data_IF_626316758934
#
_entry.id   IF_626316758934
#
_cell.length_a   1.000
_cell.length_b   1.000
_cell.length_c   1.000
_cell.angle_alpha   90.00
_cell.angle_beta   90.00
_cell.angle_gamma   90.00
#
_symmetry.space_group_name_H-M   'P 1'
#
loop_
_entity.id
_entity.type
_entity.pdbx_description
1 polymer ?
#
# COMPACT_ATOMS: atom_id res chain seq x y z
N UNK A 1 37.72 -6.12 25.93
CA UNK A 1 37.70 -4.68 25.62
C UNK A 1 36.81 -3.64 26.57
N UNK A 2 37.61 -3.20 27.01
CA UNK A 2 36.91 -1.94 28.21
C UNK A 2 35.93 -1.01 27.67
N UNK A 3 35.41 -0.79 28.16
CA UNK A 3 33.80 -0.24 28.33
C UNK A 3 34.21 1.51 28.63
N UNK A 4 34.25 2.31 27.48
CA UNK A 4 34.36 3.66 27.51
C UNK A 4 33.43 4.70 28.93
N UNK A 5 34.47 5.29 29.93
CA UNK A 5 33.92 5.81 31.26
C UNK A 5 32.95 6.51 30.78
N UNK A 6 32.79 7.35 29.53
CA UNK A 6 31.63 8.12 29.12
C UNK A 6 30.27 7.59 28.77
N UNK A 7 30.19 6.74 28.34
CA UNK A 7 29.13 5.32 27.94
C UNK A 7 28.56 4.72 29.25
N UNK A 8 29.81 4.36 30.24
CA UNK A 8 29.34 3.90 31.70
C UNK A 8 28.33 5.01 32.44
N UNK A 9 28.78 6.61 32.14
CA UNK A 9 28.68 7.43 33.13
C UNK A 9 27.18 8.03 32.12
N UNK A 10 26.91 7.96 30.69
CA UNK A 10 25.66 8.44 30.34
C UNK A 10 24.68 7.00 30.15
N UNK A 11 24.78 5.78 30.47
CA UNK A 11 24.11 4.70 30.82
C UNK A 11 23.36 4.51 31.62
N UNK A 12 24.52 5.09 33.18
CA UNK A 12 24.08 5.56 34.33
C UNK A 12 22.95 6.24 34.62
N UNK A 13 22.83 7.48 33.95
CA UNK A 13 22.12 8.96 33.76
C UNK A 13 20.85 8.06 33.03
N UNK A 14 20.84 7.54 32.08
CA UNK A 14 19.70 6.68 31.87
C UNK A 14 18.94 6.15 32.24
N UNK A 15 19.65 5.33 33.03
CA UNK A 15 18.77 4.63 34.08
C UNK A 15 18.31 5.12 35.34
N UNK A 16 18.75 6.28 35.85
CA UNK A 16 17.94 7.21 36.93
C UNK A 16 16.92 7.64 35.87
N UNK A 17 17.01 8.16 34.92
CA UNK A 17 16.15 8.90 34.22
C UNK A 17 14.83 7.99 34.11
N UNK A 18 14.97 6.50 34.39
CA UNK A 18 14.36 5.49 33.67
C UNK A 18 13.11 5.48 35.28
N UNK A 19 14.25 5.77 36.17
CA UNK A 19 13.60 5.12 37.82
C UNK A 19 13.04 6.74 37.97
N UNK A 20 13.13 7.90 37.82
CA UNK A 20 13.01 9.23 38.15
C UNK A 20 11.89 9.31 37.44
N UNK A 21 11.68 8.34 35.85
CA UNK A 21 10.32 8.91 35.00
C UNK A 21 9.17 7.77 35.67
N UNK A 22 9.52 6.67 36.09
CA UNK A 22 8.84 5.60 37.09
C UNK A 22 8.16 5.96 38.08
N UNK A 23 8.59 7.06 39.09
CA UNK A 23 8.55 7.52 40.24
C UNK A 23 7.28 8.54 40.32
N UNK A 24 7.45 9.31 38.76
CA UNK A 24 6.45 10.56 38.47
C UNK A 24 5.02 9.64 38.00
N UNK A 25 5.49 8.32 36.79
CA UNK A 25 3.83 7.56 36.49
C UNK A 25 3.11 7.29 37.63
N UNK A 26 3.72 6.33 38.20
CA UNK A 26 3.26 5.45 39.08
C UNK A 26 2.76 5.82 40.76
N UNK A 27 3.33 7.33 40.85
CA UNK A 27 2.69 7.99 41.83
C UNK A 27 1.84 7.71 43.10
N UNK A 28 1.63 7.07 43.65
CA UNK A 28 0.46 6.43 44.53
C UNK A 28 0.32 4.99 44.57
N UNK A 29 1.03 4.31 43.78
CA UNK A 29 0.96 3.12 43.20
C UNK A 29 1.70 1.93 43.60
N UNK A 30 2.55 2.06 44.75
CA UNK A 30 3.80 1.22 45.23
C UNK A 30 3.69 -0.62 44.43
N UNK A 31 2.61 -0.97 44.35
CA UNK A 31 3.24 -2.16 44.18
C UNK A 31 3.99 -2.14 42.70
N UNK A 32 2.59 -1.58 41.57
CA UNK A 32 3.40 -1.43 39.91
C UNK A 32 4.72 -0.58 39.61
N UNK A 33 4.71 0.20 40.98
CA UNK A 33 6.57 1.11 40.52
C UNK A 33 7.31 -0.08 41.58
N UNK A 34 7.00 -1.10 42.40
CA UNK A 34 8.36 -1.83 42.82
C UNK A 34 8.33 -2.88 41.85
N UNK A 35 7.36 -3.97 41.10
CA UNK A 35 7.44 -4.58 39.96
C UNK A 35 8.38 -4.16 38.74
N UNK A 36 7.67 -3.21 38.31
CA UNK A 36 8.78 -2.32 37.29
C UNK A 36 9.84 -2.40 37.64
N UNK A 37 10.68 -1.38 38.87
CA UNK A 37 11.75 -1.73 39.09
C UNK A 37 12.69 -2.95 39.15
N UNK A 38 11.71 -4.10 39.66
CA UNK A 38 11.94 -4.99 39.83
C UNK A 38 12.35 -5.46 38.39
N UNK A 39 11.54 -5.24 37.54
CA UNK A 39 11.57 -5.99 36.10
C UNK A 39 13.07 -5.00 35.33
N UNK A 40 12.97 -3.85 35.70
CA UNK A 40 13.85 -3.00 34.83
C UNK A 40 15.78 -3.51 35.36
N UNK A 41 15.60 -3.94 36.45
CA UNK A 41 16.77 -4.44 37.38
C UNK A 41 17.02 -5.91 36.86
N UNK A 42 15.99 -6.87 36.68
CA UNK A 42 16.32 -8.23 36.06
C UNK A 42 16.65 -7.96 34.66
N UNK A 43 16.07 -7.43 33.70
CA UNK A 43 16.35 -7.35 32.35
C UNK A 43 17.48 -6.42 32.25
N UNK A 44 18.22 -5.22 33.04
CA UNK A 44 19.37 -4.92 32.74
C UNK A 44 20.35 -6.18 33.31
N UNK A 45 20.46 -6.56 34.39
CA UNK A 45 20.97 -7.74 34.70
C UNK A 45 21.26 -8.86 33.52
N UNK A 46 20.10 -9.34 32.79
CA UNK A 46 20.14 -10.46 32.18
C UNK A 46 21.08 -10.46 30.57
N UNK A 47 21.41 -8.51 30.64
CA UNK A 47 22.30 -8.29 29.34
C UNK A 47 23.51 -8.29 29.76
N UNK A 48 24.47 -9.69 29.40
CA UNK A 48 25.35 -9.01 29.76
C UNK A 48 26.37 -8.73 28.83
N UNK A 49 26.66 -7.52 29.42
CA UNK A 49 27.57 -6.33 29.35
C UNK A 49 28.90 -6.81 28.90
N UNK A 50 29.45 -7.00 27.49
CA UNK A 50 30.35 -7.79 27.13
C UNK A 50 31.07 -6.69 25.79
N UNK A 51 29.91 -6.49 24.81
CA UNK A 51 30.25 -5.30 23.80
C UNK A 51 29.91 -3.62 24.18
N UNK A 52 30.88 -3.11 23.43
CA UNK A 52 30.31 -1.40 24.02
C UNK A 52 29.06 -1.06 22.69
N UNK A 53 28.93 -1.55 21.70
CA UNK A 53 27.76 -1.48 20.80
C UNK A 53 26.85 -2.04 21.65
N UNK A 54 26.37 -2.90 22.87
CA UNK A 54 25.01 -3.14 23.29
C UNK A 54 25.11 -2.72 24.46
N UNK A 55 26.09 -2.41 24.76
CA UNK A 55 26.02 -0.68 25.87
C UNK A 55 25.10 0.43 25.58
N UNK A 56 25.85 1.13 24.58
CA UNK A 56 24.83 2.24 23.57
C UNK A 56 23.81 2.10 23.13
N UNK A 57 23.42 0.83 22.85
CA UNK A 57 21.69 0.39 22.39
C UNK A 57 21.24 -0.09 23.81
N UNK A 58 21.95 -0.49 24.90
CA UNK A 58 21.23 -0.26 25.50
C UNK A 58 20.44 0.97 26.79
N UNK A 59 21.81 1.84 26.38
CA UNK A 59 21.65 3.04 27.08
C UNK A 59 20.40 4.15 26.27
N UNK A 60 20.33 3.68 24.85
CA UNK A 60 19.01 3.91 24.20
C UNK A 60 17.52 3.60 24.60
N UNK A 61 18.12 2.34 24.83
CA UNK A 61 16.70 2.14 24.65
C UNK A 61 15.97 2.41 26.62
N UNK A 62 16.75 2.77 27.60
CA UNK A 62 16.83 3.77 28.82
C UNK A 62 15.88 4.68 28.64
N UNK A 63 16.46 5.41 27.39
CA UNK A 63 16.16 6.59 27.12
C UNK A 63 14.88 6.97 26.59
N UNK A 64 14.16 6.19 25.76
CA UNK A 64 12.96 5.46 24.84
C UNK A 64 12.02 5.00 26.25
N UNK A 65 12.18 3.95 27.02
CA UNK A 65 11.53 3.72 27.81
C UNK A 65 11.20 5.01 29.40
N UNK A 66 12.03 5.70 29.26
CA UNK A 66 12.15 7.18 29.77
C UNK A 66 11.02 8.22 29.35
N UNK A 67 10.87 8.45 27.93
CA UNK A 67 10.07 9.20 27.17
C UNK A 67 8.52 8.55 26.66
N UNK A 68 8.95 6.95 27.13
CA UNK A 68 7.63 6.83 26.78
C UNK A 68 6.21 7.29 28.34
N UNK A 69 7.51 6.55 29.31
CA UNK A 69 6.92 6.48 30.41
C UNK A 69 6.27 8.31 30.94
N UNK A 70 6.74 9.29 30.70
CA UNK A 70 6.60 10.62 31.06
C UNK A 70 5.45 11.39 29.72
N UNK A 71 5.74 11.07 28.48
CA UNK A 71 4.62 11.17 27.52
C UNK A 71 3.59 10.54 27.61
N UNK A 72 3.56 9.25 27.11
CA UNK A 72 2.37 8.37 26.92
C UNK A 72 1.57 7.55 27.81
N UNK A 73 2.38 7.19 29.23
CA UNK A 73 1.66 7.08 29.99
C UNK A 73 0.99 8.01 31.17
N UNK A 74 -0.30 7.31 31.27
CA UNK A 74 -1.07 8.51 31.85
C UNK A 74 -1.93 7.47 33.33
N UNK A 75 -2.14 7.80 34.38
CA UNK A 75 -2.36 7.06 35.15
C UNK A 75 -4.03 7.82 35.57
N UNK A 76 -4.85 7.01 35.55
CA UNK A 76 -6.25 7.38 36.27
C UNK A 76 -6.75 6.91 37.72
N UNK A 77 -7.56 7.73 38.47
CA UNK A 77 -8.00 7.71 39.51
C UNK A 77 -9.45 7.38 39.98
N UNK A 78 -10.12 6.12 40.16
CA UNK A 78 -11.63 5.92 40.49
C UNK A 78 -11.67 6.96 41.40
N UNK A 79 -12.81 7.99 41.15
CA UNK A 79 -13.38 9.17 42.18
C UNK A 79 -14.67 8.30 42.51
N UNK A 80 -14.31 8.51 43.75
CA UNK A 80 -16.08 8.01 44.72
C UNK A 80 -17.14 8.75 43.64
N UNK A 81 -17.99 7.71 43.56
CA UNK A 81 -19.51 8.03 42.89
C UNK A 81 -20.23 9.18 42.69
N UNK A 82 -20.21 9.20 41.28
CA UNK A 82 -21.71 10.01 41.08
C UNK A 82 -22.84 9.67 41.26
N UNK A 83 -23.63 10.64 41.62
CA UNK A 83 -25.23 10.09 42.35
C UNK A 83 -25.50 9.41 41.89
N UNK A 84 -25.58 9.73 40.34
CA UNK A 84 -26.08 8.86 39.28
C UNK A 84 -25.63 6.96 39.05
N UNK A 85 -25.02 6.66 39.55
CA UNK A 85 -23.90 5.56 39.74
C UNK A 85 -23.48 4.88 38.37
N UNK A 86 -22.78 6.64 37.73
CA UNK A 86 -21.90 6.26 37.00
C UNK A 86 -20.52 6.52 37.76
N UNK A 87 -19.47 5.94 36.81
CA UNK A 87 -17.64 5.66 37.48
C UNK A 87 -17.07 7.05 36.79
N UNK A 88 -16.52 7.94 38.14
CA UNK A 88 -15.87 9.26 37.38
C UNK A 88 -14.54 8.47 37.77
N UNK A 89 -13.56 8.45 36.87
CA UNK A 89 -12.25 8.79 36.90
C UNK A 89 -11.37 9.88 36.27
N UNK A 90 -10.60 10.27 37.83
CA UNK A 90 -9.63 11.37 37.69
C UNK A 90 -8.76 11.16 36.71
N UNK A 91 -8.16 12.07 35.78
CA UNK A 91 -6.99 11.29 34.77
C UNK A 91 -5.74 12.47 35.32
N UNK A 92 -4.18 11.78 35.72
CA UNK A 92 -3.17 12.53 35.69
C UNK A 92 -2.83 12.97 34.58
N UNK A 93 -2.86 14.29 34.25
CA UNK A 93 -1.76 14.83 33.39
C UNK A 93 -0.70 15.52 33.82
N UNK A 94 0.44 15.50 33.53
CA UNK A 94 1.31 15.82 33.58
C UNK A 94 1.59 16.58 32.19
N UNK A 95 3.28 17.90 33.01
CA UNK A 95 3.40 19.10 32.01
C UNK A 95 4.15 18.22 30.63
N UNK A 96 5.12 16.91 30.65
CA UNK A 96 5.15 16.57 29.71
C UNK A 96 4.69 15.29 28.84
N UNK A 97 3.00 15.24 29.45
CA UNK A 97 2.67 14.56 28.80
C UNK A 97 2.23 14.92 27.72
N UNK A 98 2.27 14.30 26.50
CA UNK A 98 1.89 14.83 24.76
C UNK A 98 0.24 14.60 24.80
N UNK A 99 -0.37 15.76 24.90
CA UNK A 99 -1.38 15.70 24.46
C UNK A 99 -1.80 15.86 22.82
N UNK A 100 -1.91 14.08 22.59
CA UNK A 100 -1.66 14.19 20.53
C UNK A 100 -2.29 15.62 19.77
N UNK A 101 -1.44 15.97 18.92
CA UNK A 101 -2.53 16.74 17.93
C UNK A 101 -3.38 15.60 17.04
N UNK A 102 -4.61 15.65 17.61
CA UNK A 102 -5.63 15.51 16.90
C UNK A 102 -6.08 15.68 15.48
N UNK A 103 -5.24 16.34 14.52
CA UNK A 103 -4.82 17.17 13.66
C UNK A 103 -5.36 16.11 12.20
N UNK A 104 -4.55 15.01 12.46
CA UNK A 104 -4.51 14.20 11.74
C UNK A 104 -5.88 13.45 11.22
N UNK A 105 -6.54 13.09 12.46
CA UNK A 105 -7.88 12.71 12.25
C UNK A 105 -9.10 13.60 11.29
N UNK A 106 -9.02 15.00 11.88
CA UNK A 106 -9.59 15.88 11.45
C UNK A 106 -9.20 16.24 9.73
N UNK A 107 -8.38 15.90 9.61
CA UNK A 107 -7.91 16.53 8.36
C UNK A 107 -6.68 14.88 7.70
N UNK A 108 -7.58 14.04 7.00
CA UNK A 108 -6.83 13.16 6.34
C UNK A 108 -6.06 12.80 5.43
N UNK A 109 -4.80 12.55 5.40
CA UNK A 109 -4.51 12.63 4.04
C UNK A 109 -5.35 12.33 3.27
N UNK A 110 -4.67 13.25 1.83
CA UNK A 110 -6.12 12.95 0.47
C UNK A 110 -5.40 11.81 0.30
N UNK A 111 -6.62 9.93 -0.01
CA UNK A 111 -6.77 9.27 -0.12
C UNK A 111 -6.10 9.23 -1.73
N UNK A 112 -4.68 8.86 -2.10
CA UNK A 112 -4.06 8.92 -3.80
C UNK A 112 -5.26 8.39 -4.43
N UNK A 113 -6.29 9.43 -4.95
CA UNK A 113 -6.83 8.68 -5.75
C UNK A 113 -6.30 8.14 -7.39
N UNK A 114 -6.73 7.24 -7.71
CA UNK A 114 -5.90 6.31 -8.61
C UNK A 114 -6.43 7.24 -10.08
N UNK A 115 -6.89 7.93 -9.95
CA UNK A 115 -6.27 9.26 -11.17
C UNK A 115 -5.38 10.09 -10.95
N UNK A 116 -4.81 10.12 -10.32
CA UNK A 116 -3.58 11.27 -10.04
C UNK A 116 -2.03 10.21 -10.02
N UNK A 117 -2.11 9.13 -9.89
CA UNK A 117 -1.01 8.17 -10.23
C UNK A 117 -0.80 7.74 -12.16
N UNK A 118 -2.53 7.63 -12.25
CA UNK A 118 -1.86 7.30 -14.08
C UNK A 118 -2.15 8.36 -14.58
N UNK A 119 -1.97 9.59 -14.26
CA UNK A 119 -1.52 10.87 -14.80
C UNK A 119 -0.17 11.10 -15.06
N UNK A 120 0.57 10.71 -14.34
CA UNK A 120 2.21 11.27 -13.97
C UNK A 120 3.03 9.55 -14.36
N UNK A 121 2.53 8.65 -14.22
CA UNK A 121 2.56 7.18 -15.26
C UNK A 121 2.59 7.52 -16.41
N UNK A 122 1.49 8.18 -17.21
CA UNK A 122 1.08 8.45 -18.23
C UNK A 122 2.36 9.20 -19.20
N UNK A 123 2.59 9.83 -19.00
CA UNK A 123 4.00 10.88 -19.14
C UNK A 123 5.28 10.38 -19.18
N UNK A 124 5.50 9.73 -17.81
CA UNK A 124 7.03 9.04 -17.80
C UNK A 124 7.01 8.08 -18.92
N UNK A 125 6.19 7.50 -19.41
CA UNK A 125 6.28 6.23 -20.55
C UNK A 125 6.21 7.17 -21.59
N UNK A 126 6.19 8.06 -21.70
CA UNK A 126 6.44 9.05 -23.56
C UNK A 126 7.28 8.93 -23.95
N UNK A 127 8.40 9.12 -23.00
CA UNK A 127 9.95 9.42 -23.46
C UNK A 127 10.89 8.23 -24.02
N UNK A 128 9.98 7.09 -24.06
CA UNK A 128 10.85 5.80 -24.97
C UNK A 128 10.09 5.25 -26.36
N UNK A 129 9.30 6.47 -26.61
CA UNK A 129 8.89 5.90 -28.13
C UNK A 129 8.85 6.91 -29.16
N UNK A 130 9.86 6.56 -30.17
CA UNK A 130 10.01 7.19 -30.87
C UNK A 130 9.51 6.80 -32.36
N UNK A 131 8.62 8.50 -32.72
CA UNK A 131 7.37 8.17 -33.41
C UNK A 131 8.30 8.69 -35.23
N UNK A 132 7.56 7.73 -36.18
CA UNK A 132 8.19 8.08 -37.74
C UNK A 132 6.45 8.41 -38.47
N UNK A 133 6.84 8.69 -39.62
CA UNK A 133 5.66 8.77 -40.46
C UNK A 133 6.03 8.94 -41.61
N UNK A 134 5.20 7.71 -42.30
CA UNK A 134 5.61 7.25 -43.67
C UNK A 134 4.77 7.59 -44.37
N UNK A 135 5.02 7.79 -45.73
CA UNK A 135 3.58 7.77 -47.06
C UNK A 135 3.04 6.37 -46.98
N UNK A 136 1.77 6.59 -47.10
CA UNK A 136 0.85 5.17 -46.84
C UNK A 136 1.20 4.29 -48.41
N UNK A 137 1.72 2.81 -48.26
CA UNK A 137 1.47 2.29 -49.85
C UNK A 137 0.22 1.23 -49.48
N UNK A 138 -0.12 0.93 -50.73
CA UNK A 138 -1.44 0.27 -51.14
C UNK A 138 -2.19 1.02 -52.33
N UNK A 139 -3.30 0.30 -52.91
CA UNK A 139 -4.39 0.40 -53.56
C UNK A 139 -4.95 1.80 -52.70
N UNK A 140 -4.43 2.95 -53.35
CA UNK A 140 -5.12 3.82 -52.68
C UNK A 140 -5.02 5.20 -53.33
N UNK A 141 -5.71 5.73 -54.23
CA UNK A 141 -6.48 7.24 -54.21
C UNK A 141 -5.32 8.00 -54.42
N UNK A 142 -4.81 9.21 -54.42
CA UNK A 142 -4.11 10.31 -54.51
C UNK A 142 -3.59 10.60 -53.18
N UNK A 143 -4.72 11.07 -52.65
CA UNK A 143 -4.32 11.09 -51.24
C UNK A 143 -3.49 10.44 -50.44
N UNK A 144 -3.20 9.24 -50.38
CA UNK A 144 -2.65 8.02 -49.80
C UNK A 144 -0.46 8.71 -49.78
N UNK A 145 -0.48 8.83 -51.32
CA UNK A 145 0.55 8.28 -51.76
C UNK A 145 1.39 10.22 -51.52
N UNK A 146 0.41 11.15 -51.54
CA UNK A 146 0.92 12.42 -51.17
C UNK A 146 0.96 12.80 -49.69
N UNK A 147 0.00 12.25 -48.75
CA UNK A 147 -0.08 12.15 -47.11
C UNK A 147 0.71 11.25 -46.68
N UNK A 148 1.87 12.07 -45.33
CA UNK A 148 2.46 11.26 -44.59
C UNK A 148 1.56 10.71 -43.59
N UNK A 149 0.72 10.24 -43.91
CA UNK A 149 -0.46 9.74 -42.27
C UNK A 149 -0.14 8.40 -42.00
N UNK A 150 0.96 7.67 -42.59
CA UNK A 150 1.59 6.28 -41.77
C UNK A 150 1.71 6.68 -40.59
N UNK A 151 1.66 6.29 -39.17
CA UNK A 151 2.75 6.35 -38.08
C UNK A 151 3.09 4.75 -37.76
N UNK A 152 4.24 4.94 -37.87
CA UNK A 152 5.27 3.87 -36.85
C UNK A 152 5.74 4.27 -35.65
N UNK A 153 5.51 3.64 -34.83
CA UNK A 153 6.08 3.53 -33.55
C UNK A 153 6.81 2.55 -32.85
N UNK A 154 8.42 2.67 -32.41
CA UNK A 154 8.90 1.78 -31.60
C UNK A 154 9.73 2.47 -30.40
N UNK A 155 9.05 1.34 -29.68
CA UNK A 155 9.11 0.95 -27.84
C UNK A 155 10.50 1.04 -27.59
N UNK A 156 11.91 2.12 -27.20
CA UNK A 156 13.05 2.15 -27.41
C UNK A 156 13.86 0.75 -26.63
N UNK A 157 13.46 0.83 -25.36
CA UNK A 157 13.60 -0.19 -24.28
C UNK A 157 13.24 -1.87 -24.73
N UNK A 158 12.24 -2.18 -25.51
CA UNK A 158 11.90 -3.26 -25.80
C UNK A 158 11.65 -3.72 -27.11
N UNK A 159 12.23 -2.75 -28.27
CA UNK A 159 12.51 -2.85 -29.78
C UNK A 159 10.58 -2.87 -29.82
N UNK A 160 10.08 -3.42 -29.56
CA UNK A 160 8.36 -3.49 -30.09
C UNK A 160 7.96 -2.21 -31.01
N UNK A 161 7.82 -3.29 -32.02
CA UNK A 161 7.53 -1.76 -33.21
C UNK A 161 6.11 -2.18 -33.91
N UNK A 162 5.09 -1.17 -34.05
CA UNK A 162 3.77 -0.79 -34.71
C UNK A 162 4.04 -0.04 -35.45
N UNK A 163 3.02 -0.04 -36.80
CA UNK A 163 2.41 0.59 -38.02
C UNK A 163 1.04 0.50 -37.95
N UNK A 164 0.75 1.75 -38.30
CA UNK A 164 -1.07 2.12 -38.34
C UNK A 164 -1.38 3.07 -39.93
N UNK A 165 -1.93 2.59 -40.36
CA UNK A 165 -2.61 3.18 -42.07
C UNK A 165 -4.35 2.78 -41.46
N UNK A 166 -4.82 3.04 -40.67
CA UNK A 166 -6.25 2.71 -40.78
C UNK A 166 -7.28 4.02 -40.97
N UNK A 167 -7.08 5.24 -40.97
CA UNK A 167 -7.85 6.04 -40.60
C UNK A 167 -7.22 7.14 -41.84
N UNK A 168 -7.70 8.02 -42.03
CA UNK A 168 -7.39 9.68 -42.98
C UNK A 168 -6.76 10.82 -42.31
N UNK A 169 -6.41 10.32 -40.79
CA UNK A 169 -6.67 11.53 -39.78
C UNK A 169 -5.01 10.65 -39.23
N UNK A 170 -3.92 12.13 -39.54
CA UNK A 170 -2.79 11.52 -38.46
C UNK A 170 -3.17 11.67 -37.18
N UNK A 171 -3.72 12.10 -36.38
CA UNK A 171 -3.84 12.31 -34.66
C UNK A 171 -4.89 10.80 -34.40
N UNK A 172 -5.77 10.24 -35.07
CA UNK A 172 -6.43 9.53 -35.21
C UNK A 172 -5.22 8.08 -35.25
N UNK A 173 -4.69 8.01 -36.23
CA UNK A 173 -3.46 6.91 -36.36
C UNK A 173 -2.95 7.61 -35.20
N UNK A 174 -2.22 8.34 -34.70
CA UNK A 174 -1.29 8.15 -33.37
C UNK A 174 -1.84 7.29 -32.24
N UNK A 175 -3.67 8.00 -32.26
CA UNK A 175 -4.12 7.11 -30.91
C UNK A 175 -4.34 5.58 -31.57
N UNK A 176 -4.51 5.24 -32.31
CA UNK A 176 -4.79 3.73 -32.57
C UNK A 176 -3.42 2.88 -32.89
N UNK A 177 -1.90 3.49 -33.05
CA UNK A 177 -0.80 2.81 -32.96
C UNK A 177 -0.50 3.07 -31.40
N UNK A 178 -0.55 4.17 -30.78
CA UNK A 178 -0.66 3.98 -29.68
C UNK A 178 -1.17 2.68 -28.38
N UNK A 179 -2.27 2.41 -28.70
CA UNK A 179 -3.06 1.73 -27.97
C UNK A 179 -2.71 0.29 -28.47
N UNK A 180 -2.26 -0.14 -29.56
CA UNK A 180 -1.75 -1.53 -30.45
C UNK A 180 -0.56 -1.72 -29.64
N UNK A 181 0.16 0.02 -29.64
CA UNK A 181 1.91 -0.82 -28.82
C UNK A 181 1.76 -0.59 -27.38
N UNK A 182 0.43 -0.28 -26.65
CA UNK A 182 0.48 -0.48 -25.60
C UNK A 182 0.01 -2.20 -25.03
N UNK A 183 -1.07 -2.65 -25.82
CA UNK A 183 -1.58 -4.05 -25.84
C UNK A 183 -0.35 -5.06 -26.33
N UNK A 184 0.30 -4.78 -27.19
CA UNK A 184 1.85 -5.48 -27.39
C UNK A 184 2.73 -5.45 -26.42
N UNK A 185 3.01 -4.27 -25.59
CA UNK A 185 3.54 -4.20 -24.45
C UNK A 185 3.31 -5.27 -23.34
N UNK A 186 1.68 -5.01 -23.46
CA UNK A 186 0.59 -5.59 -21.79
C UNK A 186 1.33 -7.01 -22.02
N UNK A 187 1.11 -8.02 -23.36
CA UNK A 187 1.49 -9.15 -23.70
C UNK A 187 3.14 -9.68 -23.71
N UNK A 188 3.46 -8.43 -23.72
CA UNK A 188 5.17 -9.09 -23.40
C UNK A 188 5.69 -8.89 -22.20
N UNK A 189 4.98 -8.00 -21.51
CA UNK A 189 5.04 -8.00 -19.68
C UNK A 189 4.60 -9.14 -18.89
N UNK A 190 3.42 -9.23 -19.67
CA UNK A 190 2.47 -10.38 -18.68
C UNK A 190 2.25 -11.44 -19.59
N UNK A 191 3.03 -12.35 -19.65
CA UNK A 191 2.08 -13.77 -20.88
C UNK A 191 1.23 -14.78 -20.02
N UNK A 192 0.10 -14.42 -20.57
CA UNK A 192 -1.10 -15.29 -20.13
C UNK A 192 -1.94 -14.38 -19.40
N UNK A 193 -1.31 -13.37 -18.70
CA UNK A 193 -2.30 -12.36 -17.74
C UNK A 193 -2.40 -11.52 -18.60
N UNK A 194 -2.25 -10.98 -19.62
CA UNK A 194 -2.69 -9.47 -20.59
C UNK A 194 -4.60 -9.34 -20.95
N UNK A 195 -4.66 -8.69 -20.51
CA UNK A 195 -6.05 -7.43 -20.58
C UNK A 195 -6.92 -8.41 -21.64
N UNK A 196 -6.28 -8.79 -22.93
CA UNK A 196 -7.21 -9.07 -24.06
C UNK A 196 -7.04 -10.98 -23.63
N UNK A 197 -6.50 -11.32 -23.13
CA UNK A 197 -6.73 -12.83 -22.41
C UNK A 197 -7.28 -13.08 -21.48
N UNK A 198 -7.41 -12.00 -20.58
CA UNK A 198 -8.65 -11.92 -19.56
C UNK A 198 -9.66 -11.84 -20.29
N UNK A 199 -10.12 -10.68 -21.36
CA UNK A 199 -11.39 -10.72 -21.95
C UNK A 199 -12.02 -11.75 -22.67
N UNK A 200 -11.09 -12.50 -23.09
CA UNK A 200 -11.27 -13.50 -24.01
C UNK A 200 -11.91 -14.81 -23.52
N UNK A 201 -11.04 -14.95 -22.19
CA UNK A 201 -11.29 -15.92 -21.12
C UNK A 201 -12.78 -15.31 -20.48
N UNK A 202 -12.71 -14.41 -20.20
CA UNK A 202 -14.33 -14.24 -19.49
C UNK A 202 -15.38 -14.01 -20.67
N UNK A 203 -15.44 -14.20 -21.67
CA UNK A 203 -15.75 -14.06 -22.98
C UNK A 203 -16.65 -15.68 -23.06
N UNK A 204 -15.14 -16.48 -23.11
CA UNK A 204 -15.60 -17.64 -23.39
C UNK A 204 -16.65 -18.49 -22.47
N UNK A 205 -16.20 -17.69 -21.22
CA UNK A 205 -17.15 -18.34 -19.95
C UNK A 205 -18.30 -17.76 -19.71
N UNK A 206 -18.75 -16.82 -20.68
CA UNK A 206 -20.05 -16.26 -20.81
C UNK A 206 -20.68 -17.16 -21.91
N UNK A 207 -20.06 -17.32 -22.94
CA UNK A 207 -20.59 -18.18 -24.00
C UNK A 207 -20.83 -19.79 -23.04
N UNK A 208 -19.86 -20.22 -22.44
CA UNK A 208 -20.26 -21.31 -22.13
C UNK A 208 -21.37 -21.27 -20.72
N UNK A 209 -21.47 -20.06 -20.23
CA UNK A 209 -22.91 -20.17 -19.12
C UNK A 209 -24.44 -20.83 -20.04
N UNK A 210 -24.21 -19.27 -20.99
CA UNK A 210 -24.86 -19.50 -21.58
C UNK A 210 -25.45 -20.52 -22.42
N UNK A 211 -24.47 -21.15 -23.34
CA UNK A 211 -24.71 -22.94 -23.68
C UNK A 211 -25.48 -23.45 -23.01
N UNK A 212 -24.40 -23.62 -21.46
CA UNK A 212 -25.09 -24.95 -20.42
C UNK A 212 -26.95 -24.12 -20.11
N UNK A 213 -27.25 -23.08 -20.55
CA UNK A 213 -28.14 -22.75 -19.80
C UNK A 213 -29.55 -22.90 -21.00
N UNK A 214 -28.51 -22.51 -22.33
CA UNK A 214 -29.37 -22.98 -23.65
C UNK A 214 -30.13 -24.55 -23.50
N UNK A 215 -29.19 -25.89 -23.38
CA UNK A 215 -29.37 -26.76 -23.25
C UNK A 215 -29.99 -27.54 -22.03
N UNK A 216 -30.24 -26.91 -20.63
CA UNK A 216 -31.45 -27.16 -19.87
C UNK A 216 -32.76 -26.77 -20.04
N UNK A 217 -32.75 -25.57 -21.06
CA UNK A 217 -33.85 -25.07 -21.45
C UNK A 217 -34.39 -26.13 -22.25
N UNK A 218 -33.43 -26.29 -23.41
CA UNK A 218 -33.79 -27.66 -24.28
C UNK A 218 -34.55 -28.81 -23.65
N UNK A 219 -33.75 -29.56 -22.63
CA UNK A 219 -34.14 -30.62 -22.40
C UNK A 219 -35.65 -31.04 -21.17
N UNK A 220 -35.68 -29.62 -20.61
CA UNK A 220 -36.88 -28.78 -19.82
C UNK A 220 -37.84 -29.18 -21.20
N UNK A 221 -37.62 -28.83 -22.04
CA UNK A 221 -39.28 -28.72 -23.20
C UNK A 221 -39.43 -29.91 -23.37
N UNK A 222 -37.79 -30.89 -23.95
CA UNK A 222 -38.22 -31.95 -24.40
C UNK A 222 -38.87 -33.66 -23.46
N UNK A 223 -38.72 -33.00 -21.97
CA UNK A 223 -38.90 -33.95 -20.95
C UNK A 223 -41.06 -34.08 -21.14
N UNK A 224 -41.72 -33.24 -21.30
CA UNK A 224 -43.22 -33.09 -21.40
C UNK A 224 -43.23 -33.69 -22.84
N UNK A 225 -42.83 -33.74 -23.89
CA UNK A 225 -42.93 -34.56 -24.82
C UNK A 225 -42.71 -35.94 -24.84
N UNK A 226 -41.95 -36.70 -24.57
CA UNK A 226 -41.30 -37.93 -24.60
C UNK A 226 -42.66 -38.89 -23.34
N UNK A 227 -43.05 -38.05 -22.21
CA UNK A 227 -44.07 -38.42 -21.52
C UNK A 227 -45.08 -38.80 -22.36
N UNK A 228 -45.80 -37.82 -23.37
CA UNK A 228 -46.82 -38.12 -24.30
C UNK A 228 -46.67 -38.98 -25.27
N UNK A 229 -45.17 -39.76 -25.58
CA UNK A 229 -45.18 -40.42 -26.81
C UNK A 229 -45.09 -42.11 -26.05
N UNK A 230 -44.95 -42.08 -24.85
CA UNK A 230 -44.75 -43.22 -24.54
C UNK A 230 -45.94 -44.04 -23.84
N UNK A 231 -47.02 -43.41 -23.34
CA UNK A 231 -48.62 -43.55 -23.24
C UNK A 231 -49.27 -43.93 -24.34
#
# INVERSE_FOLDING_TARGET
MSISPALRSATRAAYRDVLRAATLTFAGDRPVLQAFRAKVRSDLSQTLVVDETAVQQQGQFLREIAGVLRRNVVQATKVDAAEDGSELYRIRLTKDTELGDNDSIKNPPPVESSRGQRHQDGQAHKCYIEESFVRGSGPGGQSINKTENNVQLLHMPTGARVSCQEMRSLSQNRKLARKWLLEKLDQLANPGLSKENMKAAKQRERERQRRKKAKKKAKKKEAPQRMEEED
#
